data_IF_201178225057
#
_entry.id   IF_201178225057
#
_cell.length_a   1.000
_cell.length_b   1.000
_cell.length_c   1.000
_cell.angle_alpha   90.00
_cell.angle_beta   90.00
_cell.angle_gamma   90.00
#
_symmetry.space_group_name_H-M   'P 1'
#
loop_
_entity.id
_entity.type
_entity.pdbx_description
1 polymer ?
#
# COMPACT_ATOMS: atom_id res chain seq x y z
N UNK A 1 20.86 74.39 18.75
CA UNK A 1 21.76 73.12 20.09
C UNK A 1 21.30 72.08 18.84
N UNK A 2 21.93 71.93 18.08
CA UNK A 2 21.45 70.46 16.79
C UNK A 2 22.36 69.41 17.18
N UNK A 3 20.95 68.40 17.43
CA UNK A 3 21.33 67.10 17.88
C UNK A 3 21.96 65.81 17.46
N UNK A 4 23.55 65.20 17.34
CA UNK A 4 24.09 64.75 16.47
C UNK A 4 23.13 63.16 16.73
N UNK A 5 22.51 63.05 15.47
CA UNK A 5 22.28 61.29 15.63
C UNK A 5 23.09 60.08 15.26
N UNK A 6 23.09 59.67 16.36
CA UNK A 6 24.55 58.42 16.07
C UNK A 6 23.39 57.37 15.01
N UNK A 7 24.20 57.23 13.98
CA UNK A 7 23.67 55.93 12.64
C UNK A 7 24.66 54.50 13.32
N UNK A 8 23.33 53.83 13.90
CA UNK A 8 23.98 52.28 13.94
C UNK A 8 24.17 51.55 13.24
N UNK A 9 25.36 51.53 13.23
CA UNK A 9 25.96 50.49 11.73
C UNK A 9 25.49 49.28 12.01
N UNK A 10 24.89 48.38 10.78
CA UNK A 10 24.36 47.34 10.42
C UNK A 10 25.83 45.99 10.87
N UNK A 11 24.80 45.24 11.69
CA UNK A 11 25.47 44.05 12.55
C UNK A 11 25.53 42.85 11.20
N UNK A 12 26.61 42.55 10.70
CA UNK A 12 26.91 41.48 9.59
C UNK A 12 26.51 40.16 9.96
N UNK A 13 25.67 39.57 10.03
CA UNK A 13 25.39 38.07 9.91
C UNK A 13 26.44 37.55 9.68
N UNK A 14 26.96 36.43 10.59
CA UNK A 14 28.08 35.38 9.41
C UNK A 14 27.61 34.76 8.83
N UNK A 15 28.20 34.70 7.38
CA UNK A 15 28.63 34.09 6.09
C UNK A 15 28.64 32.46 6.29
N UNK A 16 28.99 32.01 7.54
CA UNK A 16 29.05 30.61 7.77
C UNK A 16 28.02 29.65 8.00
N UNK A 17 27.04 30.62 8.34
CA UNK A 17 25.58 29.91 8.98
C UNK A 17 24.59 29.35 8.10
N UNK A 18 24.78 30.75 6.52
CA UNK A 18 23.97 30.40 5.60
C UNK A 18 24.41 29.34 4.47
N UNK A 19 25.68 29.45 4.48
CA UNK A 19 26.10 28.14 3.79
C UNK A 19 26.20 26.90 4.64
N UNK A 20 26.00 26.37 5.63
CA UNK A 20 25.70 25.67 6.63
C UNK A 20 24.33 24.92 6.65
N UNK A 21 23.22 26.03 6.34
CA UNK A 21 21.59 25.63 5.89
C UNK A 21 21.36 25.22 4.94
N UNK A 22 22.37 25.95 3.57
CA UNK A 22 22.36 25.11 2.27
C UNK A 22 22.27 23.67 1.65
N UNK A 23 23.79 23.33 2.34
CA UNK A 23 24.41 22.07 2.39
C UNK A 23 23.36 21.16 2.85
N UNK A 24 22.63 21.57 3.93
CA UNK A 24 22.01 20.73 4.75
C UNK A 24 20.44 20.33 4.32
N UNK A 25 20.20 21.69 3.45
CA UNK A 25 19.02 21.07 2.79
C UNK A 25 19.29 20.21 1.68
N UNK A 26 20.32 20.40 1.20
CA UNK A 26 20.71 19.64 -0.23
C UNK A 26 20.68 17.95 0.04
N UNK A 27 21.26 18.14 1.45
CA UNK A 27 21.86 16.31 1.84
C UNK A 27 20.13 16.12 2.43
N UNK A 28 19.18 17.12 2.77
CA UNK A 28 18.24 16.13 3.15
C UNK A 28 17.50 15.79 1.37
N UNK A 29 17.34 16.68 0.59
CA UNK A 29 17.03 16.21 -0.67
C UNK A 29 17.08 15.39 -1.35
N UNK A 30 18.89 15.01 -1.00
CA UNK A 30 19.38 14.16 -1.75
C UNK A 30 19.13 12.50 -1.25
N UNK A 31 18.89 12.41 0.17
CA UNK A 31 18.61 11.30 1.04
C UNK A 31 16.93 10.89 0.84
N UNK A 32 15.94 11.74 0.54
CA UNK A 32 15.06 11.70 -0.03
C UNK A 32 15.17 10.56 -1.23
N UNK A 33 15.27 11.32 -1.91
CA UNK A 33 15.04 11.11 -3.13
C UNK A 33 15.43 10.16 -3.57
N UNK A 34 16.84 9.44 -2.47
CA UNK A 34 17.26 8.17 -3.05
C UNK A 34 16.39 7.15 -1.96
N UNK A 35 15.87 7.52 -1.29
CA UNK A 35 15.10 6.43 -0.05
C UNK A 35 13.61 6.23 -1.15
N UNK A 36 13.48 7.22 -2.08
CA UNK A 36 12.04 6.93 -3.14
C UNK A 36 12.46 6.13 -4.25
N UNK A 37 13.90 6.28 -4.77
CA UNK A 37 14.65 5.56 -6.07
C UNK A 37 14.55 3.86 -5.53
N UNK A 38 14.80 3.45 -4.57
CA UNK A 38 15.22 2.27 -3.73
C UNK A 38 13.89 1.90 -3.43
N UNK A 39 12.94 2.70 -3.07
CA UNK A 39 12.14 2.22 -2.57
C UNK A 39 11.37 0.43 -2.62
N UNK A 40 11.44 0.24 -3.94
CA UNK A 40 10.64 -1.59 -4.30
C UNK A 40 11.90 -2.40 -3.59
N UNK A 41 13.18 -1.96 -3.86
CA UNK A 41 14.77 -2.77 -2.96
C UNK A 41 14.30 -2.70 -0.97
N UNK A 42 13.99 -1.98 -1.07
CA UNK A 42 13.57 -1.53 0.92
C UNK A 42 12.49 -2.19 1.13
N UNK A 43 11.28 -2.46 0.22
CA UNK A 43 10.41 -3.08 0.64
C UNK A 43 9.98 -5.00 0.27
N UNK A 44 10.90 -4.99 -0.91
CA UNK A 44 11.77 -6.29 -0.92
C UNK A 44 11.90 -6.89 0.45
N UNK A 45 12.71 -6.42 0.99
CA UNK A 45 13.46 -6.91 2.02
C UNK A 45 13.02 -6.70 3.32
N UNK A 46 11.89 -5.77 3.62
CA UNK A 46 11.38 -5.72 4.30
C UNK A 46 10.25 -6.56 4.66
N UNK A 47 9.88 -7.25 3.38
CA UNK A 47 8.86 -8.37 3.10
C UNK A 47 9.03 -9.80 3.32
N UNK A 48 10.57 -10.10 3.67
CA UNK A 48 11.38 -11.10 3.66
C UNK A 48 10.86 -11.47 4.83
N UNK A 49 9.98 -12.95 4.85
CA UNK A 49 9.79 -13.69 5.78
C UNK A 49 11.14 -14.57 7.16
N UNK A 50 12.00 -13.69 6.63
CA UNK A 50 13.09 -14.29 7.43
C UNK A 50 13.98 -13.42 8.74
N UNK A 51 13.14 -11.88 8.36
CA UNK A 51 12.99 -11.09 9.15
C UNK A 51 12.17 -11.19 10.44
N UNK A 52 12.26 -10.60 11.78
CA UNK A 52 10.86 -10.70 12.35
C UNK A 52 10.53 -8.98 12.68
N UNK A 53 9.94 -8.69 12.82
CA UNK A 53 8.98 -7.16 13.07
C UNK A 53 9.88 -6.23 13.79
N UNK A 54 10.96 -6.61 14.88
CA UNK A 54 12.04 -5.88 15.47
C UNK A 54 13.29 -5.75 14.72
N UNK A 55 13.22 -6.85 14.02
CA UNK A 55 14.75 -6.49 13.04
C UNK A 55 14.32 -5.57 11.92
N UNK A 56 13.06 -6.24 11.26
CA UNK A 56 12.96 -4.96 10.11
C UNK A 56 12.82 -3.42 10.24
N UNK A 57 12.69 -2.94 11.60
CA UNK A 57 12.99 -1.90 11.79
C UNK A 57 14.49 -1.33 11.75
N UNK A 58 15.41 -2.19 12.71
CA UNK A 58 16.49 -2.03 12.46
C UNK A 58 17.61 -2.38 11.36
N UNK A 59 16.82 -2.97 10.30
CA UNK A 59 17.28 -3.19 8.87
C UNK A 59 17.11 -1.85 8.15
N UNK A 60 15.70 -1.66 8.08
CA UNK A 60 15.38 0.00 7.75
C UNK A 60 15.99 0.96 8.34
N UNK A 61 16.65 1.19 9.54
CA UNK A 61 17.49 2.31 10.35
C UNK A 61 18.61 1.92 9.30
N UNK A 62 19.49 0.89 9.37
CA UNK A 62 20.83 0.52 9.02
C UNK A 62 20.58 0.96 7.38
N UNK A 63 19.32 0.89 6.78
CA UNK A 63 19.40 1.38 5.32
C UNK A 63 19.49 2.32 4.94
N UNK A 64 19.08 3.41 5.73
CA UNK A 64 18.76 4.81 5.86
C UNK A 64 20.21 5.64 6.13
N UNK A 65 20.85 4.52 7.12
CA UNK A 65 22.24 5.06 7.83
C UNK A 65 22.99 5.32 6.68
N UNK A 66 23.05 3.56 5.84
CA UNK A 66 23.67 3.34 4.64
C UNK A 66 23.71 4.96 3.56
N UNK A 67 22.47 4.86 3.24
CA UNK A 67 21.82 6.29 2.36
C UNK A 67 22.36 7.34 2.91
N UNK A 68 22.29 7.52 3.73
CA UNK A 68 22.75 9.30 4.48
C UNK A 68 24.63 9.16 4.70
N UNK A 69 24.92 8.33 5.09
CA UNK A 69 26.25 8.27 4.86
C UNK A 69 26.92 8.27 3.71
N UNK A 70 26.48 7.68 2.68
CA UNK A 70 27.04 7.78 1.27
C UNK A 70 26.75 9.64 0.62
N UNK A 71 25.21 9.83 0.91
CA UNK A 71 25.38 11.10 0.42
C UNK A 71 26.41 11.85 1.30
N UNK A 72 26.24 12.15 2.29
CA UNK A 72 27.22 13.14 3.35
C UNK A 72 28.38 13.12 2.98
N UNK A 73 29.06 12.10 2.52
CA UNK A 73 30.60 11.89 1.87
C UNK A 73 30.33 12.60 0.42
N UNK A 74 29.35 12.49 -0.37
CA UNK A 74 29.46 12.63 -1.70
C UNK A 74 29.18 14.26 -2.09
N UNK A 75 28.66 14.70 -1.06
CA UNK A 75 29.06 16.12 -0.46
C UNK A 75 29.90 17.12 -0.57
N UNK A 76 30.53 16.23 0.65
CA UNK A 76 31.89 16.81 1.39
C UNK A 76 33.24 16.64 0.43
N UNK A 77 32.76 15.64 -0.58
CA UNK A 77 33.46 15.29 -2.01
C UNK A 77 33.51 17.05 -2.96
N UNK A 78 32.23 16.80 -3.19
CA UNK A 78 32.01 18.00 -4.48
C UNK A 78 32.78 19.51 -3.74
N UNK A 79 32.79 19.64 -1.93
CA UNK A 79 33.69 21.14 -1.26
C UNK A 79 35.21 20.64 -1.87
N UNK A 80 35.69 19.45 -1.82
CA UNK A 80 37.00 19.32 -1.46
C UNK A 80 38.08 19.33 -3.26
N UNK A 81 37.16 19.90 -3.98
CA UNK A 81 38.02 19.51 -5.78
C UNK A 81 38.25 21.05 -5.69
N UNK A 82 38.09 21.80 -4.98
CA UNK A 82 38.13 23.59 -5.63
C UNK A 82 39.73 23.72 -5.36
N UNK A 83 40.45 22.96 -4.80
CA UNK A 83 41.87 23.56 -4.50
C UNK A 83 42.97 22.81 -4.72
N UNK A 84 43.15 22.35 -6.06
CA UNK A 84 44.70 22.10 -5.85
C UNK A 84 45.53 22.24 -6.99
N UNK A 85 46.71 23.03 -5.68
CA UNK A 85 47.74 23.32 -5.72
C UNK A 85 49.01 22.20 -5.22
N UNK A 86 49.99 22.12 -5.51
CA UNK A 86 50.91 20.92 -4.75
C UNK A 86 51.97 21.97 -4.25
N UNK A 87 52.36 21.95 -3.46
CA UNK A 87 53.74 22.07 -2.72
C UNK A 87 53.63 21.17 -1.04
N UNK A 88 54.18 20.55 -0.97
CA UNK A 88 55.54 19.71 0.15
C UNK A 88 56.40 20.82 0.87
N UNK A 89 55.79 20.16 2.14
CA UNK A 89 56.90 20.22 3.25
C UNK A 89 56.16 19.89 4.65
N UNK A 90 56.95 18.97 5.32
CA UNK A 90 57.27 19.18 6.73
C UNK A 90 56.30 19.20 7.77
N UNK A 91 56.23 18.21 9.09
CA UNK A 91 56.08 18.45 10.27
C UNK A 91 55.14 17.56 10.49
N UNK A 92 55.78 16.49 11.39
CA UNK A 92 55.28 15.49 12.55
C UNK A 92 54.50 16.77 13.48
N UNK A 93 53.12 16.07 13.03
CA UNK A 93 52.32 16.44 14.34
C UNK A 93 50.89 15.64 14.12
N UNK A 94 51.74 14.21 14.73
CA UNK A 94 50.37 13.20 15.28
C UNK A 94 49.69 14.06 16.33
N UNK A 95 48.95 14.37 15.99
CA UNK A 95 47.40 15.00 16.46
C UNK A 95 46.66 14.06 16.49
N UNK A 96 46.92 13.09 17.62
CA UNK A 96 46.22 12.92 18.88
C UNK A 96 44.68 14.20 18.30
N UNK A 97 43.47 13.16 17.74
CA UNK A 97 42.60 13.82 17.57
C UNK A 97 41.79 13.65 19.33
N UNK A 98 42.31 14.36 20.06
CA UNK A 98 41.46 14.50 21.12
C UNK A 98 40.26 14.30 21.19
N UNK A 99 39.83 13.23 21.57
CA UNK A 99 38.40 13.20 21.54
C UNK A 99 37.66 13.61 22.26
N UNK A 100 37.27 15.04 22.20
CA UNK A 100 36.50 15.70 22.53
C UNK A 100 34.71 15.52 22.96
N UNK A 101 34.39 14.34 22.86
CA UNK A 101 33.12 13.87 23.58
C UNK A 101 32.09 14.69 24.55
N UNK A 102 31.09 15.19 24.86
CA UNK A 102 29.84 14.82 23.25
C UNK A 102 29.07 16.71 23.24
N UNK A 103 29.68 17.03 21.75
CA UNK A 103 28.59 17.56 21.34
C UNK A 103 26.86 17.17 21.01
N UNK A 104 26.23 17.24 22.13
CA UNK A 104 24.62 16.39 21.66
C UNK A 104 23.76 17.46 20.98
N UNK A 105 24.77 18.23 19.91
CA UNK A 105 24.26 19.46 19.01
C UNK A 105 24.15 18.77 17.70
N UNK A 106 25.11 17.49 16.85
CA UNK A 106 25.36 17.46 15.83
C UNK A 106 24.36 15.74 15.76
N UNK A 107 24.34 14.87 16.63
CA UNK A 107 23.37 13.71 16.73
C UNK A 107 22.23 13.58 16.76
N UNK A 108 21.38 14.83 17.08
CA UNK A 108 20.38 15.18 16.70
C UNK A 108 19.27 15.65 15.77
N UNK A 109 19.94 16.00 15.40
CA UNK A 109 20.12 16.73 13.43
C UNK A 109 20.29 15.36 13.01
N UNK A 110 21.16 14.42 13.38
CA UNK A 110 21.17 13.42 12.10
C UNK A 110 20.00 12.17 12.63
N UNK A 111 19.67 12.42 13.66
CA UNK A 111 18.09 11.57 13.37
C UNK A 111 17.08 12.17 13.45
N UNK A 112 16.88 13.35 13.45
CA UNK A 112 16.12 14.48 12.45
C UNK A 112 15.70 13.78 11.12
N UNK A 113 16.76 13.67 10.36
CA UNK A 113 17.00 13.31 8.99
C UNK A 113 16.44 12.19 9.03
N UNK A 114 16.84 10.86 9.38
CA UNK A 114 16.49 9.81 9.30
C UNK A 114 15.34 9.20 9.88
N UNK A 115 14.85 10.47 10.71
CA UNK A 115 13.18 9.95 11.07
C UNK A 115 12.39 11.02 10.17
N UNK A 116 12.84 11.38 9.31
CA UNK A 116 12.12 12.17 8.25
C UNK A 116 12.03 10.87 6.95
N UNK A 117 13.04 10.48 6.60
CA UNK A 117 13.38 9.37 5.62
C UNK A 117 12.21 8.81 6.11
N UNK A 118 12.36 8.03 7.47
CA UNK A 118 11.09 6.74 7.71
C UNK A 118 9.89 6.93 7.40
N UNK A 119 9.48 8.13 8.34
CA UNK A 119 8.37 8.97 7.64
C UNK A 119 7.68 8.87 6.54
N UNK A 120 8.46 9.70 5.49
CA UNK A 120 7.82 10.06 4.20
C UNK A 120 7.79 8.36 3.27
N UNK A 121 8.78 7.42 4.13
CA UNK A 121 8.87 6.29 3.58
C UNK A 121 7.37 5.51 3.51
N UNK A 122 6.77 5.83 4.79
CA UNK A 122 6.09 4.84 5.55
C UNK A 122 4.65 5.77 4.86
N UNK A 123 4.80 7.24 5.24
CA UNK A 123 3.92 7.96 4.32
C UNK A 123 3.80 7.34 2.84
N UNK A 124 4.65 7.55 2.56
CA UNK A 124 4.39 6.53 0.68
C UNK A 124 3.37 5.45 0.47
N UNK A 125 4.04 4.43 1.52
CA UNK A 125 3.32 3.31 1.65
C UNK A 125 1.91 3.21 1.52
N UNK A 126 1.70 3.70 2.85
CA UNK A 126 0.10 4.02 3.30
C UNK A 126 -0.58 4.79 1.86
N UNK A 127 -0.08 5.92 1.27
CA UNK A 127 -0.87 6.58 0.12
C UNK A 127 -1.09 5.21 -1.41
N UNK A 128 0.30 4.53 -1.41
CA UNK A 128 -0.21 3.37 -2.46
C UNK A 128 -0.98 2.52 -2.24
N UNK A 129 -1.09 2.15 -0.89
CA UNK A 129 -2.27 1.15 -0.43
C UNK A 129 -3.65 1.60 -0.35
N UNK A 130 -3.74 3.17 0.07
CA UNK A 130 -4.84 3.72 -0.02
C UNK A 130 -5.33 3.98 -1.65
N UNK A 131 -4.32 4.01 -2.52
CA UNK A 131 -5.10 4.25 -4.17
C UNK A 131 -5.02 3.14 -4.87
N UNK A 132 -4.43 1.75 -3.86
CA UNK A 132 -4.60 0.83 -4.60
C UNK A 132 -6.12 -0.18 -4.73
N UNK A 133 -5.94 0.54 -3.27
CA UNK A 133 -7.44 -0.17 -2.44
C UNK A 133 -8.90 0.56 -3.45
N UNK A 134 -8.70 2.19 -3.47
CA UNK A 134 -9.72 2.83 -3.83
C UNK A 134 -9.87 2.28 -5.26
N UNK A 135 -8.53 1.69 -6.53
CA UNK A 135 -8.43 1.40 -8.04
C UNK A 135 -9.60 0.35 -7.72
N UNK A 136 -8.89 -0.64 -6.96
CA UNK A 136 -9.43 -2.39 -6.66
C UNK A 136 -11.09 -2.14 -6.03
N UNK A 137 -11.64 -1.17 -5.71
CA UNK A 137 -12.88 -0.66 -5.08
C UNK A 137 -14.20 -0.11 -6.84
N UNK A 138 -13.04 0.55 -7.47
CA UNK A 138 -13.61 0.79 -8.32
C UNK A 138 -14.15 -0.54 -9.20
N UNK A 139 -13.20 -1.77 -9.21
CA UNK A 139 -12.55 -2.54 -10.34
C UNK A 139 -14.42 -3.51 -9.88
N UNK A 140 -14.48 -3.81 -8.85
CA UNK A 140 -15.53 -4.21 -8.09
C UNK A 140 -16.83 -3.82 -8.31
N UNK A 141 -16.65 -2.71 -8.11
CA UNK A 141 -18.36 -2.08 -8.06
C UNK A 141 -19.03 -2.49 -9.48
N UNK A 142 -17.83 -2.39 -10.70
CA UNK A 142 -18.19 -2.31 -11.99
C UNK A 142 -18.90 -3.74 -11.92
N UNK A 143 -18.21 -4.77 -11.49
CA UNK A 143 -18.30 -6.20 -11.88
C UNK A 143 -20.11 -6.84 -11.11
N UNK A 144 -19.72 -6.25 -9.83
CA UNK A 144 -21.34 -6.24 -9.24
C UNK A 144 -22.35 -5.42 -9.48
N UNK A 145 -22.57 -4.37 -10.38
CA UNK A 145 -23.28 -3.91 -10.82
C UNK A 145 -23.82 -4.84 -12.20
N UNK A 146 -22.49 -5.46 -12.93
CA UNK A 146 -23.07 -6.58 -13.89
C UNK A 146 -23.79 -7.85 -13.42
N UNK A 147 -23.39 -8.08 -12.44
CA UNK A 147 -24.22 -9.43 -11.64
C UNK A 147 -25.52 -8.59 -11.01
N UNK A 148 -25.64 -7.48 -11.05
CA UNK A 148 -27.00 -6.99 -10.29
C UNK A 148 -27.93 -6.85 -11.47
N UNK A 149 -27.56 -6.50 -12.80
CA UNK A 149 -28.31 -6.35 -13.78
C UNK A 149 -28.64 -7.92 -14.33
N UNK A 150 -27.92 -8.97 -14.51
CA UNK A 150 -28.61 -9.91 -14.57
C UNK A 150 -29.27 -10.73 -13.74
N UNK A 151 -29.23 -10.54 -12.32
CA UNK A 151 -30.16 -11.16 -11.36
C UNK A 151 -31.65 -10.24 -11.38
N UNK A 152 -31.60 -9.03 -11.60
CA UNK A 152 -32.57 -7.91 -12.28
C UNK A 152 -33.38 -8.41 -13.29
N UNK A 153 -33.06 -8.96 -14.51
CA UNK A 153 -33.42 -9.61 -15.68
C UNK A 153 -33.87 -10.33 -15.73
N UNK A 154 -33.01 -11.63 -14.73
CA UNK A 154 -33.84 -13.10 -14.45
C UNK A 154 -34.90 -12.51 -13.67
N UNK A 155 -34.98 -11.53 -12.52
CA UNK A 155 -36.42 -11.53 -11.65
C UNK A 155 -37.13 -10.98 -12.38
N UNK A 156 -37.14 -10.21 -13.42
CA UNK A 156 -38.25 -9.49 -14.18
C UNK A 156 -38.48 -10.61 -15.28
N UNK A 157 -38.32 -11.35 -15.88
CA UNK A 157 -38.42 -12.62 -16.61
C UNK A 157 -39.80 -13.21 -15.62
N UNK A 158 -39.03 -13.53 -14.12
CA UNK A 158 -39.86 -14.33 -13.72
C UNK A 158 -41.53 -13.63 -13.03
N UNK A 159 -41.05 -12.64 -12.86
CA UNK A 159 -42.15 -11.80 -12.15
C UNK A 159 -43.49 -11.43 -13.30
N UNK A 160 -42.78 -11.25 -14.70
CA UNK A 160 -43.99 -11.03 -15.79
C UNK A 160 -45.18 -12.29 -16.12
N UNK A 161 -45.06 -12.92 -15.31
CA UNK A 161 -45.54 -14.01 -15.24
C UNK A 161 -45.21 -15.08 -16.21
N UNK A 162 -44.45 -14.63 -16.82
CA UNK A 162 -43.94 -15.15 -18.28
C UNK A 162 -42.67 -16.95 -17.95
N UNK A 163 -43.70 -17.49 -17.05
CA UNK A 163 -42.67 -18.61 -17.02
C UNK A 163 -41.96 -19.23 -18.02
N UNK A 164 -41.59 -19.20 -18.73
CA UNK A 164 -40.97 -19.61 -20.18
C UNK A 164 -41.14 -21.17 -20.71
N UNK A 165 -42.18 -21.59 -21.11
CA UNK A 165 -42.60 -22.65 -21.63
C UNK A 165 -41.23 -23.63 -21.42
N UNK A 166 -40.33 -23.40 -22.62
CA UNK A 166 -39.60 -24.20 -22.58
C UNK A 166 -38.30 -24.46 -21.22
N UNK A 167 -38.50 -23.87 -20.46
CA UNK A 167 -38.23 -23.54 -19.09
C UNK A 167 -38.34 -24.22 -18.20
N UNK A 168 -39.95 -24.52 -18.30
CA UNK A 168 -40.97 -25.21 -17.80
C UNK A 168 -40.85 -26.60 -17.92
N UNK A 169 -40.57 -26.88 -18.87
CA UNK A 169 -40.63 -28.28 -19.65
C UNK A 169 -39.15 -28.93 -19.11
N UNK A 170 -37.84 -28.00 -19.27
CA UNK A 170 -36.64 -28.49 -19.33
C UNK A 170 -36.67 -28.92 -17.85
N UNK A 171 -37.16 -27.99 -16.44
CA UNK A 171 -37.27 -28.13 -15.11
C UNK A 171 -38.09 -29.61 -14.57
N UNK A 172 -39.07 -29.74 -15.81
CA UNK A 172 -39.87 -30.84 -15.35
C UNK A 172 -39.13 -32.53 -15.68
N UNK A 173 -38.32 -32.52 -16.89
CA UNK A 173 -37.25 -33.12 -17.27
C UNK A 173 -36.69 -33.49 -16.66
N UNK A 174 -35.56 -32.83 -16.11
CA UNK A 174 -35.22 -32.74 -15.32
C UNK A 174 -34.94 -34.17 -13.48
N UNK A 175 -36.33 -33.10 -13.31
CA UNK A 175 -36.90 -34.11 -11.96
C UNK A 175 -37.14 -35.45 -12.45
N UNK A 176 -37.97 -35.36 -13.57
CA UNK A 176 -38.52 -36.77 -13.65
C UNK A 176 -37.18 -37.94 -14.10
N UNK A 177 -35.64 -37.04 -14.23
CA UNK A 177 -34.57 -37.89 -14.80
C UNK A 177 -33.97 -38.36 -13.31
N UNK A 178 -33.84 -37.17 -12.47
CA UNK A 178 -33.26 -37.81 -11.12
C UNK A 178 -33.93 -38.44 -10.37
N UNK A 179 -35.19 -38.62 -10.32
CA UNK A 179 -36.16 -39.27 -9.77
C UNK A 179 -35.80 -40.67 -10.52
N UNK A 180 -35.72 -41.44 -11.96
CA UNK A 180 -35.45 -42.19 -12.73
C UNK A 180 -33.73 -42.63 -11.91
N UNK A 181 -32.75 -41.75 -11.77
CA UNK A 181 -31.28 -42.16 -11.46
C UNK A 181 -31.20 -42.66 -9.93
N UNK A 182 -32.24 -41.74 -9.23
CA UNK A 182 -32.61 -42.27 -7.69
C UNK A 182 -33.24 -44.24 -7.71
N UNK A 183 -33.55 -44.50 -9.18
CA UNK A 183 -33.63 -45.87 -9.13
C UNK A 183 -35.16 -46.54 -9.59
N UNK A 184 -36.59 -45.22 -9.37
CA UNK A 184 -37.60 -45.54 -9.31
C UNK A 184 -38.14 -45.51 -10.52
N UNK A 185 -38.32 -46.60 -11.02
CA UNK A 185 -38.77 -46.60 -12.62
C UNK A 185 -40.76 -46.84 -12.66
N UNK A 186 -41.05 -46.44 -11.59
CA UNK A 186 -42.71 -46.06 -11.46
C UNK A 186 -43.04 -43.97 -12.26
N UNK A 187 -43.78 -44.15 -12.99
CA UNK A 187 -44.28 -42.78 -13.06
C UNK A 187 -44.54 -41.63 -12.20
N UNK A 188 -43.96 -41.00 -12.04
CA UNK A 188 -44.28 -39.61 -11.35
C UNK A 188 -45.21 -38.75 -11.25
N UNK A 189 -45.79 -38.42 -10.37
CA UNK A 189 -47.18 -37.11 -11.07
C UNK A 189 -46.66 -35.59 -10.37
N UNK A 190 -47.21 -34.97 -11.08
CA UNK A 190 -46.39 -33.25 -10.73
C UNK A 190 -47.72 -32.08 -10.34
N UNK A 191 -47.30 -31.88 -8.92
CA UNK A 191 -48.94 -30.83 -8.74
C UNK A 191 -48.12 -29.88 -8.05
N UNK A 192 -49.59 -28.92 -8.10
CA UNK A 192 -49.18 -27.36 -7.51
C UNK A 192 -49.79 -27.45 -6.15
N UNK A 193 -48.67 -27.63 -5.04
CA UNK A 193 -49.82 -27.66 -3.64
C UNK A 193 -48.99 -26.28 -2.89
N UNK A 194 -49.89 -26.01 -2.29
CA UNK A 194 -49.32 -25.24 -0.91
C UNK A 194 -49.09 -25.92 0.84
N UNK A 195 -47.63 -26.01 0.77
CA UNK A 195 -46.85 -26.74 1.70
C UNK A 195 -46.31 -25.86 2.55
N UNK A 196 -46.17 -25.58 3.98
CA UNK A 196 -45.45 -24.29 4.91
C UNK A 196 -45.64 -22.95 4.52
N UNK A 197 -47.03 -22.51 3.85
CA UNK A 197 -46.73 -21.33 3.07
C UNK A 197 -46.46 -20.96 1.77
N UNK A 198 -45.36 -21.96 1.11
CA UNK A 198 -44.55 -22.25 -0.10
C UNK A 198 -45.85 -22.93 -1.05
N UNK A 199 -46.37 -21.69 -1.63
CA UNK A 199 -47.06 -22.28 -3.19
C UNK A 199 -45.99 -22.80 -4.08
N UNK A 200 -45.86 -24.15 -4.64
CA UNK A 200 -45.09 -24.49 -5.39
C UNK A 200 -45.40 -25.98 -6.40
N UNK A 201 -44.43 -25.61 -7.70
CA UNK A 201 -44.82 -26.92 -8.25
C UNK A 201 -44.01 -28.02 -7.55
N UNK A 202 -45.15 -29.74 -7.53
CA UNK A 202 -44.09 -30.83 -6.79
C UNK A 202 -43.93 -31.77 -7.51
N UNK A 203 -42.92 -32.68 -7.40
CA UNK A 203 -42.93 -34.00 -8.20
C UNK A 203 -43.26 -34.98 -6.60
N UNK A 204 -44.40 -35.73 -7.55
CA UNK A 204 -44.75 -36.91 -6.39
C UNK A 204 -44.83 -38.08 -6.86
N UNK A 205 -44.06 -39.11 -6.06
CA UNK A 205 -44.22 -40.63 -6.67
C UNK A 205 -44.83 -41.47 -5.43
N UNK A 206 -46.29 -42.21 -5.71
CA UNK A 206 -46.60 -42.99 -4.19
C UNK A 206 -45.78 -44.29 -4.14
N UNK A 207 -44.86 -44.96 -4.92
CA UNK A 207 -44.14 -45.77 -4.96
C UNK A 207 -42.98 -45.74 -4.28
N UNK A 208 -41.82 -44.22 -4.54
CA UNK A 208 -40.94 -44.75 -3.41
C UNK A 208 -41.31 -43.66 -2.67
N UNK A 209 -42.16 -42.98 -2.21
CA UNK A 209 -42.87 -41.50 -1.34
C UNK A 209 -42.04 -40.19 -1.79
N UNK A 210 -41.78 -40.06 -2.96
CA UNK A 210 -40.94 -38.90 -2.93
C UNK A 210 -41.85 -38.10 -3.27
N UNK A 211 -41.64 -36.89 -2.62
CA UNK A 211 -42.44 -35.82 -2.85
C UNK A 211 -40.98 -33.97 -2.50
N UNK A 212 -40.72 -33.90 -3.71
CA UNK A 212 -39.70 -32.83 -3.69
C UNK A 212 -40.63 -31.39 -4.49
N UNK A 213 -39.92 -29.93 -4.30
CA UNK A 213 -40.34 -28.68 -5.04
C UNK A 213 -39.46 -29.04 -6.01
N UNK A 214 -40.26 -28.81 -7.52
CA UNK A 214 -39.49 -28.40 -8.67
C UNK A 214 -39.27 -26.97 -9.02
N UNK A 215 -40.60 -26.19 -8.93
CA UNK A 215 -40.43 -24.83 -8.90
C UNK A 215 -40.99 -24.12 -7.90
#
# INVERSE_FOLDING_TARGET
>A
MEGKKKQLKPERQPLKTLNHISWKEKLKESCYRRVKEDRTRLLWNSRSPLLQSSDQKEFIHFAFKDIFSDELKKLKNQHSDASKLPSSLSGEDDVLWEYDGPHTADKSECEEILLEMQRIFYEDIKLELSQKEAEKSIVLEDEEDEYLALALDQYMQLNDGKVNLSLLKDRLAEAHEDHLDRGCRSKPEFCIETVFDLTALYIQCQHCNTFEVVM
#
